data_IF_866237968070
#
_entry.id   IF_866237968070
#
_cell.length_a   1.000
_cell.length_b   1.000
_cell.length_c   1.000
_cell.angle_alpha   90.00
_cell.angle_beta   90.00
_cell.angle_gamma   90.00
#
_symmetry.space_group_name_H-M   'P 1'
#
loop_
_entity.id
_entity.type
_entity.pdbx_description
1 polymer ?
#
# COMPACT_ATOMS: atom_id res chain seq x y z
N UNK A 1 11.63 -2.88 -14.63
CA UNK A 1 11.37 -1.26 -13.65
C UNK A 1 9.82 -1.54 -13.82
N UNK A 2 9.35 -1.67 -12.24
CA UNK A 2 7.84 -1.45 -11.94
C UNK A 2 7.31 0.24 -11.48
N UNK A 3 6.48 0.06 -12.34
CA UNK A 3 5.95 1.78 -12.16
C UNK A 3 4.48 1.66 -11.44
N UNK A 4 4.49 2.13 -10.17
CA UNK A 4 2.90 2.09 -9.65
C UNK A 4 2.80 3.85 -9.46
N UNK A 5 1.19 4.26 -9.47
CA UNK A 5 0.47 4.77 -9.55
C UNK A 5 -0.71 4.71 -8.65
N UNK A 6 -0.46 6.25 -7.61
CA UNK A 6 -1.48 5.84 -7.15
C UNK A 6 -2.44 7.49 -6.87
N UNK A 7 -3.72 6.98 -6.52
CA UNK A 7 -5.13 8.56 -6.16
C UNK A 7 -5.61 8.27 -4.71
N UNK A 8 -4.61 8.47 -3.87
CA UNK A 8 -5.70 9.05 -2.26
C UNK A 8 -6.01 9.86 -2.42
N UNK A 9 -7.71 9.81 -1.60
CA UNK A 9 -8.56 10.99 -1.58
C UNK A 9 -8.89 10.78 -0.04
N UNK A 10 -7.71 10.98 0.91
CA UNK A 10 -8.21 11.23 2.42
C UNK A 10 -6.91 12.54 2.84
N UNK A 11 -8.13 13.16 3.94
CA UNK A 11 -6.98 14.00 4.59
C UNK A 11 -8.13 14.91 5.87
N UNK A 12 -9.14 14.95 4.81
CA UNK A 12 -10.43 16.34 5.37
C UNK A 12 -11.85 16.67 5.64
N UNK A 13 -12.24 15.20 5.76
CA UNK A 13 -13.95 14.84 5.80
C UNK A 13 -14.20 14.55 7.45
N UNK A 14 -15.36 14.73 8.01
CA UNK A 14 -15.39 14.67 9.72
C UNK A 14 -15.93 13.38 9.46
N UNK A 15 -16.16 12.51 8.12
CA UNK A 15 -16.14 10.89 8.22
C UNK A 15 -15.27 10.24 7.37
N UNK A 16 -13.51 9.76 7.62
CA UNK A 16 -12.82 9.06 6.99
C UNK A 16 -13.71 7.94 6.10
N UNK A 17 -13.98 8.45 4.83
CA UNK A 17 -14.02 7.18 3.57
C UNK A 17 -12.94 7.75 2.87
N UNK A 18 -12.07 6.93 2.04
CA UNK A 18 -10.42 6.74 1.10
C UNK A 18 -10.97 6.16 0.34
N UNK A 19 -10.91 6.35 -0.82
CA UNK A 19 -10.86 6.18 -2.35
C UNK A 19 -9.23 6.03 -2.78
N UNK A 20 -8.71 4.97 -3.10
CA UNK A 20 -7.50 4.58 -3.77
C UNK A 20 -7.65 4.04 -4.95
N UNK A 21 -7.61 4.65 -6.40
CA UNK A 21 -7.03 3.60 -7.35
C UNK A 21 -5.47 3.76 -7.34
N UNK A 22 -5.00 2.17 -8.03
CA UNK A 22 -3.54 1.79 -7.99
C UNK A 22 -3.70 1.33 -9.41
N UNK A 23 -2.61 1.81 -10.40
CA UNK A 23 -1.64 1.02 -11.40
C UNK A 23 -0.77 0.75 -11.15
N UNK A 24 -0.04 -0.69 -11.82
CA UNK A 24 1.15 -1.46 -11.72
C UNK A 24 1.68 -1.75 -12.88
N UNK A 25 2.56 -1.66 -13.42
CA UNK A 25 3.14 -2.71 -14.92
C UNK A 25 4.80 -2.92 -14.54
N UNK A 26 4.49 -3.84 -15.34
CA UNK A 26 6.04 -4.47 -15.14
C UNK A 26 6.20 -4.77 -17.16
N UNK A 27 7.01 -4.28 -17.64
CA UNK A 27 6.78 -4.71 -19.11
C UNK A 27 8.03 -5.69 -19.46
N UNK A 28 8.21 -5.75 -20.43
CA UNK A 28 9.50 -6.50 -21.19
C UNK A 28 9.74 -7.98 -20.43
N UNK A 29 8.84 -8.53 -19.94
CA UNK A 29 8.84 -9.81 -19.49
C UNK A 29 9.47 -10.98 -20.57
N UNK A 30 10.51 -11.50 -20.23
CA UNK A 30 10.72 -12.10 -21.62
C UNK A 30 9.71 -13.48 -21.41
N UNK A 31 9.49 -13.94 -22.91
CA UNK A 31 8.42 -15.17 -23.27
C UNK A 31 9.36 -16.09 -23.97
N UNK A 32 9.41 -17.15 -23.23
CA UNK A 32 10.67 -18.39 -23.78
C UNK A 32 9.85 -19.38 -24.01
N UNK A 33 8.53 -19.81 -24.02
CA UNK A 33 7.51 -20.85 -24.25
C UNK A 33 7.72 -21.36 -25.69
N UNK A 34 8.41 -20.65 -26.58
CA UNK A 34 8.82 -20.48 -28.14
C UNK A 34 10.07 -20.73 -28.44
N UNK A 35 10.71 -20.57 -27.22
CA UNK A 35 12.25 -20.57 -27.76
C UNK A 35 12.76 -21.56 -27.46
N UNK A 36 12.29 -22.55 -26.73
CA UNK A 36 13.50 -23.63 -27.04
C UNK A 36 13.92 -24.60 -28.24
N UNK A 37 14.73 -24.73 -28.14
CA UNK A 37 15.35 -25.43 -29.74
C UNK A 37 15.49 -27.41 -28.88
N UNK A 38 14.46 -27.73 -28.95
CA UNK A 38 13.78 -28.72 -28.48
C UNK A 38 14.15 -30.22 -29.70
N UNK A 39 15.28 -30.96 -29.19
CA UNK A 39 15.96 -31.94 -30.18
C UNK A 39 15.28 -33.28 -30.20
N UNK A 40 14.70 -33.29 -28.91
CA UNK A 40 14.49 -34.55 -28.76
C UNK A 40 12.25 -34.89 -28.91
N UNK A 41 11.89 -33.52 -28.15
CA UNK A 41 10.51 -33.55 -28.63
C UNK A 41 9.56 -33.42 -27.29
N UNK A 42 10.72 -33.42 -25.94
CA UNK A 42 9.95 -33.69 -24.70
C UNK A 42 9.41 -32.26 -24.07
N UNK A 43 9.66 -30.87 -24.47
CA UNK A 43 9.71 -29.70 -24.14
C UNK A 43 10.10 -29.48 -22.80
N UNK A 44 11.35 -29.75 -22.48
CA UNK A 44 12.03 -29.96 -21.10
C UNK A 44 13.85 -29.20 -22.06
N UNK A 45 14.22 -28.62 -21.38
CA UNK A 45 15.58 -27.75 -22.12
C UNK A 45 16.69 -28.69 -21.12
N UNK A 46 17.15 -29.70 -21.62
CA UNK A 46 17.73 -30.58 -21.24
C UNK A 46 18.95 -31.20 -22.16
N UNK A 47 20.04 -32.04 -21.72
CA UNK A 47 21.09 -32.84 -22.49
C UNK A 47 21.67 -31.49 -23.68
N UNK A 48 21.82 -31.30 -24.78
CA UNK A 48 22.64 -30.21 -25.35
C UNK A 48 21.59 -29.19 -26.10
N UNK A 49 20.19 -29.59 -25.40
CA UNK A 49 19.18 -28.11 -25.78
C UNK A 49 19.65 -26.84 -25.64
N UNK A 50 19.24 -25.47 -25.88
CA UNK A 50 19.49 -24.71 -25.42
C UNK A 50 18.18 -23.88 -26.04
N UNK A 51 18.17 -22.51 -25.39
CA UNK A 51 16.69 -21.63 -25.80
C UNK A 51 17.43 -21.10 -27.19
N UNK A 52 17.07 -20.69 -27.84
CA UNK A 52 17.51 -19.44 -29.14
C UNK A 52 16.53 -17.97 -28.88
N UNK A 53 17.52 -17.64 -28.67
CA UNK A 53 17.47 -16.19 -28.22
C UNK A 53 16.71 -15.29 -29.54
N UNK A 54 16.79 -15.52 -30.78
CA UNK A 54 15.79 -14.98 -31.29
C UNK A 54 14.82 -15.45 -31.30
N UNK A 55 14.45 -16.44 -30.70
CA UNK A 55 12.68 -17.17 -30.60
C UNK A 55 12.15 -16.63 -29.00
N UNK A 56 12.83 -15.33 -28.53
CA UNK A 56 12.66 -14.89 -27.07
C UNK A 56 11.59 -14.07 -27.10
N UNK A 57 10.34 -13.59 -27.15
CA UNK A 57 9.71 -12.21 -27.26
C UNK A 57 9.48 -12.09 -26.24
N UNK A 58 8.58 -10.57 -25.91
CA UNK A 58 8.89 -10.31 -24.88
C UNK A 58 7.11 -9.94 -24.58
N UNK A 59 6.65 -10.16 -23.43
CA UNK A 59 5.13 -9.79 -22.76
C UNK A 59 5.06 -8.82 -21.68
N UNK A 60 4.17 -8.33 -21.97
CA UNK A 60 3.39 -7.09 -20.35
C UNK A 60 3.07 -7.50 -19.51
N UNK A 61 3.16 -7.30 -18.14
CA UNK A 61 1.91 -7.67 -16.82
C UNK A 61 1.45 -5.92 -16.50
N UNK A 62 0.01 -6.10 -16.76
CA UNK A 62 -0.77 -5.04 -16.08
C UNK A 62 -1.62 -5.36 -14.85
N UNK A 63 -1.50 -4.06 -13.87
CA UNK A 63 -2.23 -4.58 -12.94
C UNK A 63 -3.31 -3.28 -12.46
N UNK A 64 -4.57 -3.17 -12.35
CA UNK A 64 -5.18 -2.32 -11.54
C UNK A 64 -5.90 -2.53 -10.49
N UNK A 65 -5.80 -2.05 -9.45
CA UNK A 65 -6.61 -2.00 -8.03
C UNK A 65 -7.36 -0.70 -7.81
N UNK A 66 -8.35 -1.19 -6.96
CA UNK A 66 -8.94 0.12 -5.99
C UNK A 66 -9.04 -0.53 -4.83
N UNK A 67 -9.28 0.47 -4.07
CA UNK A 67 -9.16 0.22 -2.49
C UNK A 67 -10.01 1.31 -1.78
N UNK A 68 -11.35 1.13 -1.05
CA UNK A 68 -12.57 1.57 -0.75
C UNK A 68 -12.34 1.11 0.99
N UNK A 69 -12.10 2.54 1.74
CA UNK A 69 -12.27 2.11 3.16
C UNK A 69 -12.87 3.17 3.97
N UNK A 70 -13.54 2.71 5.09
CA UNK A 70 -13.91 3.38 5.87
C UNK A 70 -13.98 2.98 8.03
N UNK A 71 -13.58 4.14 8.07
CA UNK A 71 -13.35 3.95 10.29
C UNK A 71 -14.46 4.46 10.46
N UNK A 72 -14.80 4.25 12.25
CA UNK A 72 -15.91 4.43 13.12
C UNK A 72 -14.58 4.41 14.54
N UNK A 73 -15.00 5.57 15.13
CA UNK A 73 -14.64 5.73 16.31
C UNK A 73 -15.53 4.51 17.09
N UNK A 74 -15.14 3.42 18.38
CA UNK A 74 -15.90 3.01 19.12
C UNK A 74 -15.68 3.51 20.67
N UNK A 75 -15.03 3.59 21.14
CA UNK A 75 -14.94 4.08 22.37
C UNK A 75 -14.20 5.68 22.32
N UNK A 76 -14.89 7.16 23.08
CA UNK A 76 -14.35 8.25 23.08
C UNK A 76 -13.85 7.88 24.79
N UNK A 77 -12.90 8.46 25.40
CA UNK A 77 -12.26 8.63 26.19
C UNK A 77 -12.75 9.92 26.84
N UNK A 78 -13.21 9.84 28.02
CA UNK A 78 -13.95 10.85 28.41
C UNK A 78 -12.76 12.08 28.75
N UNK A 79 -12.91 13.33 28.22
CA UNK A 79 -11.71 14.26 28.26
C UNK A 79 -11.62 14.53 29.96
N UNK A 80 -10.39 15.11 30.01
CA UNK A 80 -9.71 15.18 31.56
C UNK A 80 -10.66 16.22 31.97
N UNK A 81 -11.32 16.00 32.51
CA UNK A 81 -12.25 16.46 33.75
C UNK A 81 -13.46 16.59 33.74
N UNK A 82 -13.28 14.71 33.82
CA UNK A 82 -14.24 14.13 35.04
C UNK A 82 -13.73 13.58 36.16
N UNK A 83 -13.81 13.74 37.41
CA UNK A 83 -13.09 13.47 38.79
C UNK A 83 -13.74 11.95 38.91
N UNK A 84 -14.50 11.32 38.51
CA UNK A 84 -14.75 10.20 38.69
C UNK A 84 -15.42 9.07 37.59
N UNK A 85 -13.90 8.91 36.92
CA UNK A 85 -13.49 8.04 36.53
C UNK A 85 -12.30 7.16 36.14
N UNK A 86 -12.10 6.28 37.50
CA UNK A 86 -10.35 5.72 37.36
C UNK A 86 -10.39 4.35 36.55
N UNK A 87 -11.51 4.45 35.55
CA UNK A 87 -11.08 3.53 33.95
C UNK A 87 -9.59 3.79 33.35
N UNK A 88 -8.97 3.30 33.92
CA UNK A 88 -7.47 3.04 33.17
C UNK A 88 -6.92 4.53 31.98
N UNK A 89 -6.37 6.28 32.39
CA UNK A 89 -6.02 6.45 31.92
C UNK A 89 -4.72 5.97 30.72
N UNK A 90 -4.76 4.76 29.86
CA UNK A 90 -4.10 4.07 30.02
C UNK A 90 -3.85 3.97 28.16
N UNK A 91 -5.27 3.90 28.17
CA UNK A 91 -5.50 3.63 26.27
C UNK A 91 -6.59 4.50 26.22
N UNK A 92 -6.44 5.84 24.92
CA UNK A 92 -7.18 6.26 23.96
C UNK A 92 -8.20 6.13 23.00
N UNK A 93 -8.73 7.09 22.54
CA UNK A 93 -10.15 6.45 21.46
C UNK A 93 -9.41 5.08 21.05
N UNK A 94 -10.43 4.55 20.46
CA UNK A 94 -10.64 2.95 19.62
C UNK A 94 -10.70 3.58 18.45
N UNK A 95 -10.10 3.42 17.34
CA UNK A 95 -10.79 3.32 15.90
C UNK A 95 -11.24 2.21 15.10
N UNK A 96 -12.03 1.56 14.76
CA UNK A 96 -12.12 0.62 13.97
C UNK A 96 -12.44 0.43 12.25
N UNK A 97 -11.31 0.26 11.41
CA UNK A 97 -12.04 0.54 10.08
C UNK A 97 -12.00 -1.03 9.23
N UNK A 98 -12.79 -0.63 8.24
CA UNK A 98 -13.15 -1.41 7.09
C UNK A 98 -12.59 -1.37 5.79
N UNK A 99 -11.80 -2.32 4.97
CA UNK A 99 -11.73 -1.45 3.81
C UNK A 99 -11.57 -2.78 2.77
N UNK A 100 -12.26 -2.45 1.20
CA UNK A 100 -12.56 -3.44 0.03
C UNK A 100 -11.43 -2.99 -1.04
N UNK A 101 -10.96 -3.88 -1.78
CA UNK A 101 -10.05 -4.21 -2.66
C UNK A 101 -10.85 -4.62 -4.01
N UNK A 102 -10.93 -4.02 -4.98
CA UNK A 102 -11.12 -5.09 -6.47
C UNK A 102 -9.83 -4.42 -7.34
N UNK A 103 -9.21 -5.79 -7.94
CA UNK A 103 -8.76 -6.17 -8.51
C UNK A 103 -8.17 -6.32 -9.98
N UNK A 104 -8.03 -6.14 -11.10
CA UNK A 104 -7.94 -6.49 -12.30
C UNK A 104 -6.43 -6.60 -12.78
N UNK A 105 -6.19 -7.52 -13.12
CA UNK A 105 -4.45 -8.07 -13.34
C UNK A 105 -4.88 -9.12 -14.75
N UNK A 106 -3.82 -8.14 -15.13
CA UNK A 106 -3.49 -8.76 -16.97
C UNK A 106 -2.07 -9.05 -16.95
N UNK A 107 -1.82 -10.68 -17.55
CA UNK A 107 -0.68 -11.33 -17.91
C UNK A 107 -0.35 -12.23 -19.03
N UNK A 108 0.41 -11.48 -19.85
CA UNK A 108 0.22 -11.72 -21.29
C UNK A 108 -1.04 -11.76 -21.89
N UNK A 109 -1.81 -12.90 -22.17
CA UNK A 109 -3.07 -12.92 -22.93
C UNK A 109 -4.38 -13.32 -22.03
N UNK A 110 -4.10 -13.15 -20.58
CA UNK A 110 -5.08 -13.82 -19.71
C UNK A 110 -5.13 -12.74 -19.02
N UNK A 111 -6.62 -12.78 -18.41
CA UNK A 111 -7.06 -11.64 -17.47
C UNK A 111 -7.64 -12.49 -16.19
N UNK A 112 -7.09 -11.65 -14.82
CA UNK A 112 -7.92 -12.18 -13.41
C UNK A 112 -8.34 -11.12 -12.86
N UNK A 113 -9.67 -11.78 -12.45
CA UNK A 113 -10.52 -10.47 -11.72
C UNK A 113 -10.14 -11.15 -9.97
N UNK A 114 -10.16 -9.93 -8.68
CA UNK A 114 -9.91 -10.36 -7.43
C UNK A 114 -10.92 -9.54 -6.56
N UNK A 115 -11.19 -9.97 -5.48
CA UNK A 115 -11.45 -9.32 -4.58
C UNK A 115 -11.31 -9.59 -2.82
N UNK A 116 -10.86 -8.76 -1.97
CA UNK A 116 -10.71 -8.76 -0.93
C UNK A 116 -11.36 -7.59 0.50
N UNK A 117 -11.13 -8.00 1.49
CA UNK A 117 -11.71 -7.50 2.63
C UNK A 117 -10.47 -6.98 3.57
N UNK A 118 -10.72 -5.77 4.20
CA UNK A 118 -9.62 -5.73 5.36
C UNK A 118 -10.57 -5.00 6.36
N UNK A 119 -9.75 -5.46 7.67
CA UNK A 119 -10.69 -5.06 9.05
C UNK A 119 -9.26 -4.79 9.90
N UNK A 120 -9.44 -3.25 10.68
CA UNK A 120 -8.10 -2.94 11.36
C UNK A 120 -8.59 -2.33 12.48
N UNK A 121 -8.11 -2.21 13.65
CA UNK A 121 -8.15 -1.74 15.39
C UNK A 121 -7.05 -0.65 15.17
N UNK A 122 -7.08 0.49 15.36
CA UNK A 122 -5.85 1.26 16.17
C UNK A 122 -6.34 1.87 17.60
N UNK A 123 -5.47 2.05 18.54
CA UNK A 123 -5.77 2.94 19.42
C UNK A 123 -4.75 4.02 19.57
N UNK A 124 -4.33 5.18 20.56
CA UNK A 124 -3.91 6.26 21.15
C UNK A 124 -3.23 5.47 22.26
N UNK A 125 -1.74 4.98 21.98
CA UNK A 125 -1.28 4.04 23.81
C UNK A 125 -1.04 5.59 24.41
N UNK A 126 -0.03 6.39 23.68
CA UNK A 126 0.10 7.72 24.50
C UNK A 126 0.07 9.11 23.44
N UNK A 127 0.18 10.25 23.91
CA UNK A 127 -0.11 11.31 23.22
C UNK A 127 0.14 11.58 21.78
N UNK A 128 1.25 10.97 21.49
CA UNK A 128 1.64 11.17 20.33
C UNK A 128 2.04 9.50 19.19
N UNK A 129 1.62 8.69 20.37
CA UNK A 129 2.17 6.98 19.68
C UNK A 129 1.14 5.85 19.88
N UNK A 130 0.38 5.92 18.85
CA UNK A 130 -0.59 4.82 18.17
C UNK A 130 -0.46 3.49 18.05
N UNK A 131 -0.78 2.30 18.67
CA UNK A 131 -0.76 1.06 18.37
C UNK A 131 -1.81 0.34 17.43
N UNK A 132 -1.43 -0.32 17.03
CA UNK A 132 -2.65 -1.59 15.70
C UNK A 132 -2.77 -2.43 15.42
N UNK A 133 -3.73 -3.09 15.11
CA UNK A 133 -3.55 -4.50 14.25
C UNK A 133 -4.40 -4.56 12.76
N UNK A 134 -4.10 -5.21 12.16
CA UNK A 134 -4.73 -5.12 10.53
C UNK A 134 -4.49 -6.54 10.22
N UNK A 135 -5.91 -6.92 9.93
CA UNK A 135 -6.32 -8.38 9.62
C UNK A 135 -6.65 -8.33 7.48
N UNK A 136 -5.52 -8.42 6.99
CA UNK A 136 -5.95 -8.31 5.88
C UNK A 136 -6.57 -9.75 4.82
N UNK A 137 -6.90 -9.15 3.96
CA UNK A 137 -7.95 -10.48 3.15
C UNK A 137 -8.46 -11.44 4.29
N UNK A 138 -9.61 -10.97 5.31
CA UNK A 138 -10.06 -11.57 6.15
C UNK A 138 -10.92 -12.77 5.95
N UNK A 139 -11.67 -13.03 4.82
CA UNK A 139 -12.64 -13.89 4.52
C UNK A 139 -11.77 -14.94 3.08
N UNK A 140 -10.15 -14.76 3.14
CA UNK A 140 -9.70 -14.90 2.10
C UNK A 140 -9.99 -14.18 0.72
N UNK A 141 -9.04 -14.04 -0.44
CA UNK A 141 -9.45 -13.32 -1.22
C UNK A 141 -9.03 -13.76 -2.36
N UNK A 142 -9.95 -14.16 -3.30
CA UNK A 142 -9.38 -14.94 -4.68
C UNK A 142 -9.26 -13.96 -5.78
N UNK A 143 -8.63 -15.03 -6.79
CA UNK A 143 -7.85 -14.30 -8.29
C UNK A 143 -8.63 -15.37 -9.12
N UNK A 144 -9.82 -15.12 -10.13
CA UNK A 144 -10.12 -16.20 -10.68
C UNK A 144 -9.50 -15.68 -12.11
N UNK A 145 -9.03 -16.28 -12.79
CA UNK A 145 -8.45 -16.55 -14.27
C UNK A 145 -9.60 -16.61 -15.10
N UNK A 146 -9.59 -16.21 -16.17
CA UNK A 146 -10.12 -16.43 -18.18
C UNK A 146 -9.39 -17.64 -18.36
N UNK A 147 -8.21 -18.39 -18.06
CA UNK A 147 -8.30 -19.80 -18.18
C UNK A 147 -8.73 -20.81 -17.55
N UNK A 148 -9.49 -20.72 -16.34
CA UNK A 148 -10.30 -21.19 -15.17
C UNK A 148 -9.71 -21.34 -13.83
N UNK A 149 -7.76 -21.22 -13.72
CA UNK A 149 -7.31 -21.18 -12.72
C UNK A 149 -8.06 -20.05 -11.89
N UNK A 150 -7.17 -20.47 -10.74
CA UNK A 150 -7.64 -19.70 -9.13
C UNK A 150 -6.37 -19.30 -8.10
N UNK A 151 -6.06 -18.72 -8.15
CA UNK A 151 -5.33 -17.85 -6.89
C UNK A 151 -6.04 -17.12 -5.29
N UNK A 152 -5.35 -17.65 -4.67
CA UNK A 152 -5.69 -17.86 -2.96
C UNK A 152 -4.75 -17.23 -2.47
N UNK A 153 -5.23 -16.02 -1.57
CA UNK A 153 -4.31 -15.35 -1.07
C UNK A 153 -5.60 -15.28 0.47
N UNK A 154 -4.47 -16.02 1.34
CA UNK A 154 -3.90 -16.14 2.45
C UNK A 154 -4.76 -15.10 3.80
N UNK A 155 -5.37 -14.79 4.58
CA UNK A 155 -5.54 -13.76 5.32
C UNK A 155 -4.02 -13.44 6.30
N UNK A 156 -3.78 -12.25 6.72
CA UNK A 156 -2.95 -11.64 7.26
C UNK A 156 -2.85 -10.88 7.97
N UNK A 157 -1.67 -11.20 9.43
CA UNK A 157 -2.53 -10.43 10.22
C UNK A 157 -1.15 -9.30 10.69
N UNK A 158 -1.36 -8.01 11.11
CA UNK A 158 -0.20 -7.87 11.56
C UNK A 158 -0.58 -6.68 12.55
N UNK A 159 0.59 -6.44 13.25
CA UNK A 159 0.37 -5.56 14.90
C UNK A 159 2.17 -4.63 14.38
N UNK A 160 1.24 -3.27 15.05
CA UNK A 160 2.46 -2.54 14.88
C UNK A 160 2.34 -1.12 15.63
N UNK A 161 3.12 -0.43 15.51
CA UNK A 161 3.49 1.02 16.70
C UNK A 161 4.14 2.25 15.44
N UNK A 162 3.55 3.14 15.80
CA UNK A 162 3.92 4.34 14.97
C UNK A 162 3.47 5.53 16.13
N UNK A 163 4.70 6.66 16.06
CA UNK A 163 4.49 8.01 16.55
C UNK A 163 5.25 8.79 15.66
N UNK A 164 4.84 10.45 16.00
CA UNK A 164 5.17 11.87 15.40
C UNK A 164 5.60 12.61 16.79
N UNK A 165 6.90 12.98 16.32
CA UNK A 165 7.78 13.65 17.44
C UNK A 165 7.78 15.12 16.74
N UNK A 166 7.20 16.19 17.46
CA UNK A 166 7.74 17.67 16.41
C UNK A 166 9.58 17.57 17.43
N UNK A 167 10.08 18.15 16.50
CA UNK A 167 11.27 18.91 17.23
C UNK A 167 11.26 20.25 17.56
N UNK A 168 11.37 21.22 19.05
CA UNK A 168 10.95 22.08 19.45
C UNK A 168 11.81 23.21 18.85
N UNK A 169 12.92 22.82 18.40
CA UNK A 169 13.89 23.99 17.61
C UNK A 169 14.19 24.39 16.03
N UNK A 170 13.25 22.78 15.10
CA UNK A 170 13.60 23.25 14.19
C UNK A 170 11.75 22.94 13.90
N UNK A 171 11.80 23.14 12.76
CA UNK A 171 10.13 22.94 11.81
C UNK A 171 10.57 22.00 11.26
N UNK A 172 10.63 20.48 12.03
CA UNK A 172 10.68 19.09 11.44
C UNK A 172 9.94 18.79 12.55
N UNK A 173 9.32 17.47 11.76
CA UNK A 173 8.12 16.21 12.89
C UNK A 173 8.93 14.94 12.19
N UNK A 174 9.04 14.22 13.09
CA UNK A 174 9.89 12.85 12.94
C UNK A 174 8.45 12.17 13.39
N UNK A 175 8.38 11.60 11.85
CA UNK A 175 7.40 9.84 12.26
C UNK A 175 8.57 9.12 12.31
N UNK A 176 7.77 7.77 12.91
CA UNK A 176 8.55 6.75 12.88
C UNK A 176 7.72 5.79 13.50
N UNK A 177 7.48 4.67 12.57
CA UNK A 177 6.96 3.10 12.51
C UNK A 177 7.17 1.62 12.38
N UNK A 178 7.23 1.08 12.87
CA UNK A 178 7.40 -0.24 13.00
C UNK A 178 5.93 -1.50 13.12
N UNK A 179 6.35 -2.74 12.43
CA UNK A 179 5.03 -3.64 12.37
C UNK A 179 5.58 -5.01 12.16
N UNK A 180 4.91 -6.17 12.58
CA UNK A 180 5.61 -7.59 12.30
C UNK A 180 4.10 -7.86 11.93
N UNK A 181 4.61 -8.78 10.71
CA UNK A 181 3.57 -9.99 10.13
C UNK A 181 3.72 -11.00 11.09
N UNK A 182 2.56 -11.45 11.71
CA UNK A 182 2.21 -12.44 12.62
C UNK A 182 2.36 -14.15 11.59
N UNK A 183 2.22 -14.17 10.25
CA UNK A 183 2.70 -15.36 9.77
C UNK A 183 3.32 -15.66 9.41
N UNK A 184 4.82 -14.72 9.11
CA UNK A 184 6.08 -14.67 8.58
C UNK A 184 6.92 -14.43 9.40
N UNK A 185 6.76 -13.81 10.84
CA UNK A 185 7.38 -13.13 11.54
C UNK A 185 8.27 -12.11 11.24
N UNK A 186 7.97 -11.19 10.09
CA UNK A 186 9.25 -10.58 9.15
C UNK A 186 8.49 -8.93 9.73
N UNK A 187 9.37 -8.06 9.87
CA UNK A 187 9.29 -7.25 10.41
C UNK A 187 9.27 -5.79 9.41
N UNK A 188 8.77 -4.89 9.54
CA UNK A 188 8.67 -3.47 8.66
C UNK A 188 9.09 -2.36 9.54
N UNK A 189 9.87 -1.56 9.03
CA UNK A 189 9.96 0.18 9.20
C UNK A 189 9.59 1.14 8.66
N UNK A 190 9.45 1.63 8.79
CA UNK A 190 9.59 3.55 8.42
C UNK A 190 9.75 4.43 9.23
N UNK A 191 10.33 5.71 8.84
CA UNK A 191 10.96 6.39 8.97
C UNK A 191 10.40 7.92 8.29
N UNK A 192 10.21 9.07 8.55
CA UNK A 192 9.44 10.21 7.53
C UNK A 192 9.89 11.37 8.84
N UNK A 193 10.61 12.18 8.15
CA UNK A 193 10.79 13.62 8.51
C UNK A 193 10.20 14.63 7.55
N UNK A 194 9.36 14.99 8.64
CA UNK A 194 7.92 16.19 7.94
C UNK A 194 8.60 17.86 7.97
N UNK A 195 8.94 18.41 6.92
CA UNK A 195 9.85 19.61 6.80
C UNK A 195 8.93 20.76 6.92
N UNK A 196 8.49 21.61 7.70
CA UNK A 196 7.40 22.77 7.58
C UNK A 196 6.13 22.28 7.07
N UNK A 197 5.84 20.93 7.17
CA UNK A 197 4.24 20.16 6.83
C UNK A 197 4.45 20.02 5.50
N UNK A 198 5.19 20.79 4.20
CA UNK A 198 5.29 20.64 2.66
C UNK A 198 6.14 19.70 2.67
N UNK A 199 7.53 19.22 2.87
CA UNK A 199 8.46 18.60 2.66
C UNK A 199 8.64 17.38 3.16
N UNK A 200 8.30 15.93 2.69
CA UNK A 200 8.75 14.77 3.83
C UNK A 200 9.48 13.72 2.67
N UNK A 201 10.18 13.43 3.96
CA UNK A 201 11.62 12.78 3.15
C UNK A 201 11.07 11.30 4.00
N UNK A 202 11.25 9.88 3.25
CA UNK A 202 10.87 8.63 3.89
C UNK A 202 12.02 7.76 3.87
N UNK A 203 12.14 6.86 4.55
CA UNK A 203 12.68 5.63 4.37
C UNK A 203 12.21 4.56 4.68
N UNK A 204 12.45 3.35 4.03
CA UNK A 204 11.36 2.40 4.79
C UNK A 204 12.52 0.67 4.57
N UNK A 205 11.59 -0.12 5.55
CA UNK A 205 12.59 -1.74 4.98
C UNK A 205 10.86 -2.13 4.94
N UNK A 206 10.66 -3.00 4.17
CA UNK A 206 9.43 -4.14 3.86
C UNK A 206 9.84 -5.06 4.48
N UNK A 207 9.14 -6.39 4.22
CA UNK A 207 9.01 -7.64 4.89
C UNK A 207 9.76 -8.10 4.86
N UNK A 208 10.09 -8.57 3.17
CA UNK A 208 10.92 -9.16 2.23
C UNK A 208 12.65 -8.63 2.91
N UNK A 209 13.15 -7.59 3.39
CA UNK A 209 14.10 -6.58 3.59
C UNK A 209 14.61 -5.79 2.56
N UNK A 210 13.62 -5.44 1.97
CA UNK A 210 13.81 -4.28 0.63
C UNK A 210 13.92 -3.28 1.35
N UNK A 211 14.63 -2.03 1.18
CA UNK A 211 14.73 -1.02 1.58
C UNK A 211 14.15 0.23 0.61
N UNK A 212 13.84 1.34 0.92
CA UNK A 212 13.41 2.51 0.11
C UNK A 212 13.57 3.62 0.69
N UNK A 213 13.46 4.60 -0.47
CA UNK A 213 13.26 6.07 -0.20
C UNK A 213 12.60 6.85 -0.80
N UNK A 214 11.65 7.98 0.04
CA UNK A 214 10.98 8.83 -0.20
C UNK A 214 10.72 10.40 -0.51
N UNK A 215 10.14 10.81 -1.72
CA UNK A 215 9.98 12.59 -1.35
C UNK A 215 8.89 12.79 -1.69
N UNK A 216 8.18 13.20 -1.23
CA UNK A 216 6.89 13.86 -0.53
C UNK A 216 6.80 15.30 -0.69
N UNK A 217 5.51 16.13 -1.75
CA UNK A 217 5.52 17.30 -1.54
C UNK A 217 4.33 17.39 -1.14
N UNK A 218 3.62 18.45 -0.38
CA UNK A 218 2.44 18.59 0.08
C UNK A 218 1.90 19.85 0.16
N UNK A 219 1.31 20.35 -0.79
CA UNK A 219 0.36 21.79 -0.30
C UNK A 219 -1.23 21.36 0.26
N UNK A 220 -2.03 22.56 0.37
CA UNK A 220 -2.91 22.35 1.66
C UNK A 220 -4.21 21.74 0.95
N UNK A 221 -4.23 21.22 -0.55
CA UNK A 221 -5.61 20.09 -0.88
C UNK A 221 -4.74 19.01 -2.18
N UNK A 222 -3.58 19.19 -2.24
CA UNK A 222 -2.69 18.08 -2.78
C UNK A 222 -1.50 17.82 -2.36
N UNK A 223 -1.28 16.43 -2.57
CA UNK A 223 0.40 15.73 -2.23
C UNK A 223 1.15 14.80 -3.18
N UNK A 224 1.96 15.39 -3.56
CA UNK A 224 2.54 14.52 -4.63
C UNK A 224 3.65 14.06 -4.01
N UNK A 225 4.03 12.07 -4.22
CA UNK A 225 5.21 11.72 -3.49
C UNK A 225 5.24 10.82 -4.70
N UNK A 226 6.58 11.07 -4.69
CA UNK A 226 7.47 9.69 -5.21
C UNK A 226 8.40 9.14 -4.63
N UNK A 227 8.31 7.33 -4.52
CA UNK A 227 9.10 6.37 -3.91
C UNK A 227 10.24 5.98 -4.82
N UNK A 228 11.55 5.33 -4.07
CA UNK A 228 12.09 4.48 -4.75
C UNK A 228 12.40 3.01 -3.96
N UNK A 229 12.72 1.95 -4.68
CA UNK A 229 11.97 0.94 -3.58
C UNK A 229 13.30 -0.29 -4.65
N UNK A 230 14.72 -0.15 -3.87
CA UNK A 230 15.98 -1.13 -4.15
C UNK A 230 15.92 -1.99 -3.89
N UNK A 231 15.85 -2.76 -5.36
CA UNK A 231 15.39 -4.46 -5.33
C UNK A 231 16.83 -4.99 -5.36
N UNK A 232 17.59 -6.14 -5.04
CA UNK A 232 18.13 -6.95 -4.63
C UNK A 232 18.74 -7.28 -5.86
N UNK A 233 19.91 -7.30 -6.47
CA UNK A 233 20.81 -7.70 -7.44
C UNK A 233 20.42 -9.27 -7.99
N UNK A 234 19.96 -9.84 -6.57
CA UNK A 234 19.49 -11.10 -7.10
C UNK A 234 18.15 -11.33 -7.99
N UNK A 235 17.44 -10.26 -8.06
CA UNK A 235 16.08 -9.88 -8.50
C UNK A 235 15.81 -9.21 -9.89
N UNK A 236 15.55 -9.86 -11.07
CA UNK A 236 15.85 -9.25 -12.02
C UNK A 236 14.81 -8.52 -12.70
N UNK A 237 14.17 -7.85 -11.77
CA UNK A 237 13.27 -7.02 -12.09
C UNK A 237 13.68 -5.31 -11.87
N UNK A 238 14.98 -5.40 -11.84
CA UNK A 238 15.29 -3.38 -11.27
C UNK A 238 14.80 -3.27 -10.36
N UNK A 239 15.20 -2.15 -9.99
CA UNK A 239 14.41 -0.99 -9.24
C UNK A 239 13.28 -0.66 -9.21
N UNK A 240 12.19 -0.34 -8.37
CA UNK A 240 10.81 0.21 -9.02
C UNK A 240 10.90 1.48 -8.41
N UNK A 241 9.81 1.99 -9.01
CA UNK A 241 9.62 3.61 -9.00
C UNK A 241 7.93 3.74 -8.91
N UNK A 242 8.12 4.33 -7.65
CA UNK A 242 6.45 4.50 -7.30
C UNK A 242 5.86 5.92 -7.36
N UNK A 243 5.10 6.17 -8.27
CA UNK A 243 4.57 7.70 -7.97
C UNK A 243 2.97 7.76 -7.03
N UNK A 244 3.06 8.90 -6.37
CA UNK A 244 1.64 9.50 -6.01
C UNK A 244 0.77 10.46 -6.04
N UNK A 245 -0.29 10.56 -6.13
CA UNK A 245 -1.20 11.90 -6.37
C UNK A 245 -2.65 12.13 -5.59
N UNK A 246 -2.20 12.63 -4.46
CA UNK A 246 -3.29 12.26 -3.39
C UNK A 246 -4.17 14.36 -3.89
N UNK A 247 -5.33 13.83 -3.76
CA UNK A 247 -6.11 15.48 -3.87
C UNK A 247 -7.81 15.01 -2.73
N UNK A 248 -7.39 16.82 -2.47
CA UNK A 248 -8.82 17.00 -0.87
C UNK A 248 -9.63 16.30 -2.26
N UNK A 249 -10.68 15.95 -1.62
CA UNK A 249 -12.16 15.95 -2.65
C UNK A 249 -13.03 17.42 -2.54
N UNK A 250 -12.74 18.42 -1.52
CA UNK A 250 -13.45 19.17 -0.95
C UNK A 250 -12.90 20.10 -2.22
N UNK A 251 -11.60 20.48 -2.67
CA UNK A 251 -11.01 20.93 -4.01
C UNK A 251 -12.29 20.47 -5.42
N UNK A 252 -12.17 19.27 -5.44
CA UNK A 252 -13.13 18.80 -6.79
C UNK A 252 -14.99 19.40 -6.14
N UNK A 253 -15.23 19.18 -4.87
CA UNK A 253 -16.83 19.77 -4.69
C UNK A 253 -16.76 21.11 -4.67
N UNK A 254 -15.83 21.92 -4.58
CA UNK A 254 -16.12 23.34 -4.19
C UNK A 254 -15.78 24.30 -6.10
N UNK A 255 -15.34 23.23 -6.53
CA UNK A 255 -15.56 23.86 -8.32
C UNK A 255 -17.05 23.06 -9.03
N UNK A 256 -17.62 22.24 -8.80
CA UNK A 256 -18.38 21.64 -9.09
C UNK A 256 -19.85 22.02 -8.52
N UNK A 257 -19.81 22.72 -7.19
CA UNK A 257 -21.32 23.28 -6.70
C UNK A 257 -21.10 24.41 -6.88
N UNK A 258 -22.26 25.37 -7.40
CA UNK A 258 -22.44 26.41 -7.36
C UNK A 258 -22.24 27.08 -5.97
N UNK A 259 -21.80 28.52 -5.79
CA UNK A 259 -22.04 28.90 -5.06
C UNK A 259 -24.07 29.12 -4.63
N UNK A 260 -23.98 28.38 -3.20
CA UNK A 260 -25.32 28.80 -3.09
C UNK A 260 -25.73 30.51 -2.93
N UNK A 261 -26.59 30.90 -3.51
CA UNK A 261 -26.70 32.55 -3.53
C UNK A 261 -27.85 32.46 -2.60
N UNK A 262 -27.64 33.46 -1.47
CA UNK A 262 -28.52 33.66 -0.09
C UNK A 262 -29.83 34.35 -1.23
#
# INVERSE_FOLDING_TARGET
KSDLISFPIYKFTSKPFGFILIHEEVPGIPDTRYALLDENGDGKLNGNERLDSKNVTEFSQHQWGVYLNRAWVINKSPSMGSVLSQKSVLLGDVIFGIGVKGLIHQLGSHTGTGFGLDAGLRTLFWKRVQAGILIQDVFTSWLAWDNGTKEIVTPRVSVGISGNYDLPLIPITLGLMADIIIESEEFRMGMEWTIKENIQIRFGRNETGIISTGLGLVWSDIEISYALQFEPEISSLGNSHLLSFSINPKLIMSKISPPLDN
#
